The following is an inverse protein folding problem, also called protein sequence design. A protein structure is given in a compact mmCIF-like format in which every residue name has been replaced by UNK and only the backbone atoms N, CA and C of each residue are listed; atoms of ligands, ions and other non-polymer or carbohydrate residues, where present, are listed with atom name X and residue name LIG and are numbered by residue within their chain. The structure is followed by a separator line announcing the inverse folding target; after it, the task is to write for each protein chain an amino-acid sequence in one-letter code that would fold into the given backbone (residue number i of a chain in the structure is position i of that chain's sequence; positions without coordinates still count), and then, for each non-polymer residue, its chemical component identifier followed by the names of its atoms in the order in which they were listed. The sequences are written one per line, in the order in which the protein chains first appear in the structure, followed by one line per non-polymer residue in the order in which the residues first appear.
data_IF_033350865789
#
_entry.id   IF_033350865789
#
_cell.length_a   1.000
_cell.length_b   1.000
_cell.length_c   1.000
_cell.angle_alpha   90.00
_cell.angle_beta   90.00
_cell.angle_gamma   90.00
#
_symmetry.space_group_name_H-M   'P 1'
#
loop_
_entity.id
_entity.type
_entity.pdbx_description
1 polymer ?
#
# COMPACT_ATOMS: atom_id res chain seq x y z
N UNK A 1 -9.12 -7.80 7.86
CA UNK A 1 -8.58 -7.82 6.51
C UNK A 1 -9.66 -7.75 5.58
N UNK A 2 -9.95 -6.78 4.86
CA UNK A 2 -10.98 -6.83 4.39
C UNK A 2 -10.53 -6.60 2.31
N UNK A 3 -10.98 -6.95 1.42
CA UNK A 3 -11.21 -7.12 0.19
C UNK A 3 -10.88 -5.92 -0.52
N UNK A 4 -11.22 -4.51 -0.20
CA UNK A 4 -10.35 -3.24 -0.16
C UNK A 4 -9.30 -3.04 0.25
N UNK A 5 -8.60 -3.22 1.30
CA UNK A 5 -7.58 -3.11 1.70
C UNK A 5 -6.41 -4.03 0.59
N UNK A 6 -7.02 -5.18 -0.19
CA UNK A 6 -6.13 -6.09 -0.79
C UNK A 6 -6.29 -5.85 -1.91
N UNK A 7 -7.36 -5.12 -2.72
CA UNK A 7 -7.02 -4.12 -3.83
C UNK A 7 -6.24 -3.03 -3.65
N UNK A 8 -5.99 -2.36 -2.42
CA UNK A 8 -5.75 -0.87 -2.23
C UNK A 8 -3.97 -1.48 -2.26
N UNK A 9 -3.74 -2.51 -1.78
CA UNK A 9 -2.40 -2.98 -1.57
C UNK A 9 -1.52 -2.94 -3.24
N UNK A 10 -3.01 -4.58 -3.79
CA UNK A 10 -2.17 -4.47 -4.55
C UNK A 10 -2.18 -3.63 -6.02
N UNK A 11 -2.99 -2.47 -5.88
CA UNK A 11 -2.71 -1.51 -7.20
C UNK A 11 -1.27 -0.65 -6.48
N UNK A 12 -1.17 -0.51 -5.39
CA UNK A 12 0.38 0.31 -4.37
C UNK A 12 1.19 -0.72 -5.49
N UNK A 13 1.25 -1.64 -4.80
CA UNK A 13 2.59 -2.65 -5.45
C UNK A 13 2.79 -2.68 -7.39
N UNK A 14 1.60 -2.14 -7.66
CA UNK A 14 1.52 -2.43 -9.14
C UNK A 14 2.52 -0.98 -9.86
N UNK A 15 1.63 -0.02 -9.26
CA UNK A 15 2.10 1.55 -9.28
C UNK A 15 3.44 1.89 -8.54
N UNK A 16 3.73 1.03 -7.63
CA UNK A 16 4.92 1.80 -6.72
C UNK A 16 4.53 3.08 -6.44
N UNK A 17 3.52 3.58 -6.11
CA UNK A 17 3.30 4.71 -5.81
C UNK A 17 1.64 4.49 -4.54
N UNK A 18 1.90 5.52 -3.61
CA UNK A 18 0.28 5.30 -3.15
C UNK A 18 -0.16 6.87 -3.62
N UNK A 19 0.41 7.70 -4.32
CA UNK A 19 -0.62 8.88 -4.68
C UNK A 19 -0.98 8.27 -6.16
N UNK A 20 -0.46 7.37 -6.87
CA UNK A 20 -1.05 6.71 -7.77
C UNK A 20 -1.70 6.28 -7.69
N UNK A 21 -1.51 4.70 -7.02
CA UNK A 21 -2.37 4.05 -6.25
C UNK A 21 -4.34 5.32 -6.31
N UNK A 22 -3.64 6.21 -5.09
CA UNK A 22 -4.79 6.76 -4.66
C UNK A 22 -6.16 7.57 -6.20
N UNK A 23 -4.92 8.16 -6.80
CA UNK A 23 -5.60 8.68 -7.73
C UNK A 23 -6.45 7.49 -8.75
N UNK A 24 -5.98 6.53 -8.73
CA UNK A 24 -6.74 5.16 -10.00
C UNK A 24 -7.68 4.71 -8.95
N UNK A 25 -7.82 4.38 -7.70
CA UNK A 25 -8.76 4.06 -7.07
C UNK A 25 -9.96 4.91 -6.19
N UNK A 26 -9.65 6.23 -6.64
CA UNK A 26 -10.69 7.32 -5.99
C UNK A 26 -10.47 8.08 -4.89
N UNK A 27 -9.33 7.54 -3.97
CA UNK A 27 -9.47 7.83 -2.46
C UNK A 27 -8.49 8.73 -2.44
N UNK A 28 -8.34 9.23 -1.32
CA UNK A 28 -6.79 10.56 -0.84
C UNK A 28 -5.65 9.23 -0.73
N UNK A 29 -4.68 9.97 -0.85
CA UNK A 29 -3.65 9.50 -0.27
C UNK A 29 -3.55 8.90 0.89
N UNK A 30 -3.90 9.57 1.94
CA UNK A 30 -4.08 9.53 3.21
C UNK A 30 -4.66 7.82 3.63
N UNK A 31 -6.20 8.14 2.91
CA UNK A 31 -6.81 6.61 3.11
C UNK A 31 -6.40 5.45 2.59
N UNK A 32 -5.53 5.96 1.45
CA UNK A 32 -4.68 4.45 0.98
C UNK A 32 -3.56 4.74 1.99
N UNK A 33 -3.07 5.37 2.27
CA UNK A 33 -2.01 4.81 3.26
C UNK A 33 -2.30 4.18 4.26
N UNK A 34 -3.55 4.49 4.92
CA UNK A 34 -4.38 3.76 5.93
C UNK A 34 -4.40 2.55 5.83
N UNK A 35 -4.92 2.07 4.66
CA UNK A 35 -5.36 0.85 4.23
C UNK A 35 -4.32 -0.35 4.16
N UNK A 36 -3.58 0.45 3.71
CA UNK A 36 -2.06 -0.20 3.38
C UNK A 36 -1.49 -0.77 4.95
N UNK A 37 -1.57 0.27 6.03
CA UNK A 37 -0.91 0.03 7.13
C UNK A 37 -1.99 -0.96 8.21
N UNK A 38 -3.12 -0.85 7.57
CA UNK A 38 -4.21 -1.85 8.47
C UNK A 38 -4.05 -3.26 7.89
N UNK A 39 -3.65 -3.48 6.98
CA UNK A 39 -3.16 -4.42 6.17
C UNK A 39 -1.88 -5.76 6.72
N UNK A 40 -0.85 -4.48 6.53
CA UNK A 40 0.11 -4.76 7.29
C UNK A 40 0.32 -5.30 8.56
N UNK A 41 -0.57 -4.45 9.37
CA UNK A 41 -0.79 -5.02 10.88
C UNK A 41 -1.61 -6.10 11.01
N UNK A 42 -2.38 -6.18 10.91
CA UNK A 42 -3.28 -7.95 10.56
C UNK A 42 -2.25 -8.78 9.97
N UNK A 43 -1.48 -8.79 8.99
CA UNK A 43 -0.38 -9.82 8.52
C UNK A 43 0.72 -9.87 9.41
N UNK A 44 0.82 -8.78 10.11
CA UNK A 44 2.15 -8.26 11.31
C UNK A 44 3.72 -8.70 10.39
N UNK A 45 3.49 -7.69 9.41
CA UNK A 45 4.41 -7.99 8.20
C UNK A 45 4.97 -6.20 7.91
N UNK A 46 5.67 -5.72 7.44
CA UNK A 46 6.36 -4.55 6.66
C UNK A 46 6.25 -4.98 5.16
N UNK A 47 5.07 -4.49 4.64
CA UNK A 47 5.04 -4.97 3.00
C UNK A 47 6.01 -3.76 2.27
N UNK A 48 5.22 -2.34 2.70
CA UNK A 48 6.14 -1.46 1.91
C UNK A 48 6.83 -0.07 2.50
N UNK A 49 8.12 -0.91 3.64
CA UNK A 49 8.52 -0.42 4.13
C UNK A 49 9.25 0.62 3.94
N UNK A 50 9.50 1.02 2.40
CA UNK A 50 10.21 2.27 2.39
C UNK A 50 9.66 2.92 0.35
N UNK A 51 8.32 2.40 0.86
CA UNK A 51 7.84 3.03 -0.98
C UNK A 51 7.80 4.43 -0.89
N UNK A 52 7.64 4.74 0.25
CA UNK A 52 7.93 6.67 0.49
C UNK A 52 9.14 7.01 -0.08
N UNK A 53 10.10 6.16 -0.12
CA UNK A 53 11.26 6.37 -0.57
C UNK A 53 11.95 5.94 -1.27
N UNK A 54 11.87 4.68 -1.85
CA UNK A 54 12.63 3.73 -3.03
C UNK A 54 11.34 3.32 -3.78
N UNK A 55 10.15 2.91 -3.45
CA UNK A 55 8.90 3.14 -4.42
C UNK A 55 9.30 1.31 -4.45
N UNK A 56 10.04 0.62 -3.76
CA UNK A 56 10.09 -0.67 -4.05
C UNK A 56 9.43 -1.14 -2.60
N UNK A 57 9.35 -2.38 -3.23
CA UNK A 57 8.79 -3.70 -1.98
C UNK A 57 9.73 -3.87 -0.84
N UNK A 58 9.60 -4.30 -0.08
CA UNK A 58 10.67 -4.72 1.34
C UNK A 58 11.22 -5.98 0.50
N UNK A 59 12.30 -6.36 0.25
CA UNK A 59 12.87 -7.02 0.31
C UNK A 59 14.00 -7.95 1.15
N UNK A 60 13.80 -8.43 1.44
CA UNK A 60 14.23 -8.77 2.33
C UNK A 60 14.65 -8.50 2.47
N UNK A 61 14.49 -7.96 1.84
CA UNK A 61 14.95 -7.88 1.78
C UNK A 61 15.04 -7.39 1.88
#
# INVERSE_FOLDING_TARGET
MELREIATFLQVAQLKSFSKAAKQLGYSQAAVTIQVKQLEKELNVHLFDRIGKQTTLTHQG
#
